data_IF_742123284586
#
_entry.id   IF_742123284586
#
_cell.length_a   1.000
_cell.length_b   1.000
_cell.length_c   1.000
_cell.angle_alpha   90.00
_cell.angle_beta   90.00
_cell.angle_gamma   90.00
#
_symmetry.space_group_name_H-M   'P 1'
#
loop_
_entity.id
_entity.type
_entity.pdbx_description
1 polymer ?
#
# COMPACT_ATOMS: atom_id res chain seq x y z
N UNK A 1 -39.01 7.25 0.84
CA UNK A 1 -38.78 7.73 2.14
C UNK A 1 -39.14 9.31 2.50
N UNK A 2 -39.73 9.11 3.37
CA UNK A 2 -40.68 10.26 4.24
C UNK A 2 -39.88 11.42 4.27
N UNK A 3 -39.96 12.95 4.80
CA UNK A 3 -39.01 13.95 4.89
C UNK A 3 -38.10 13.75 6.16
N UNK A 4 -38.59 13.63 7.33
CA UNK A 4 -38.03 12.87 8.99
C UNK A 4 -36.89 11.88 8.35
N UNK A 5 -37.37 10.26 7.75
CA UNK A 5 -36.56 9.50 7.12
C UNK A 5 -35.21 10.15 6.56
N UNK A 6 -35.33 11.14 5.30
CA UNK A 6 -34.18 12.07 4.64
C UNK A 6 -33.26 13.10 5.66
N UNK A 7 -34.27 13.32 6.30
CA UNK A 7 -33.30 14.33 7.52
C UNK A 7 -32.41 13.36 8.27
N UNK A 8 -32.77 12.20 8.93
CA UNK A 8 -32.27 11.44 9.30
C UNK A 8 -31.20 10.56 8.67
N UNK A 9 -31.24 10.23 7.44
CA UNK A 9 -29.95 9.73 6.62
C UNK A 9 -28.93 10.66 6.01
N UNK A 10 -29.68 12.14 6.05
CA UNK A 10 -28.80 13.60 6.04
C UNK A 10 -27.96 13.54 6.82
N UNK A 11 -28.09 13.35 8.83
CA UNK A 11 -27.75 13.28 9.70
C UNK A 11 -26.90 12.43 9.77
N UNK A 12 -27.20 10.96 9.67
CA UNK A 12 -25.92 9.61 9.50
C UNK A 12 -24.78 10.02 8.37
N UNK A 13 -25.10 10.65 7.25
CA UNK A 13 -23.74 11.26 6.61
C UNK A 13 -22.75 12.14 6.75
N UNK A 14 -23.50 13.02 7.56
CA UNK A 14 -23.07 14.91 7.56
C UNK A 14 -22.35 14.11 8.99
N UNK A 15 -22.50 13.75 9.63
CA UNK A 15 -22.12 13.38 11.24
C UNK A 15 -20.69 12.57 10.54
N UNK A 16 -20.99 11.14 9.85
CA UNK A 16 -19.72 10.29 9.67
C UNK A 16 -18.95 11.23 8.62
N UNK A 17 -19.05 12.19 7.97
CA UNK A 17 -18.21 12.93 6.75
C UNK A 17 -17.82 14.41 7.82
N UNK A 18 -18.44 14.82 8.47
CA UNK A 18 -17.49 15.63 9.51
C UNK A 18 -16.44 14.81 10.36
N UNK A 19 -16.40 13.58 10.69
CA UNK A 19 -15.79 13.23 11.84
C UNK A 19 -14.74 12.71 10.78
N UNK A 20 -14.53 12.21 9.54
CA UNK A 20 -13.74 11.93 8.95
C UNK A 20 -13.14 12.92 7.92
N UNK A 21 -13.52 14.63 7.87
CA UNK A 21 -12.78 15.59 7.67
C UNK A 21 -12.88 16.41 8.29
N UNK A 22 -11.99 16.45 9.16
CA UNK A 22 -11.93 17.74 10.30
C UNK A 22 -12.58 18.00 11.08
N UNK A 23 -13.58 17.61 11.33
CA UNK A 23 -15.13 18.31 11.70
C UNK A 23 -15.88 19.23 10.94
N UNK A 24 -16.04 19.01 9.36
CA UNK A 24 -16.39 19.95 8.65
C UNK A 24 -17.15 19.04 7.59
N UNK A 25 -18.37 18.61 7.67
CA UNK A 25 -19.03 18.00 6.93
C UNK A 25 -19.46 18.87 5.28
N UNK A 26 -19.65 17.77 3.99
CA UNK A 26 -19.98 18.83 2.76
C UNK A 26 -21.06 18.04 2.17
N UNK A 27 -21.75 19.01 1.28
CA UNK A 27 -22.89 18.88 0.51
C UNK A 27 -23.17 17.78 -0.30
N UNK A 28 -21.74 17.87 -1.49
CA UNK A 28 -21.66 16.91 -2.50
C UNK A 28 -21.62 15.22 -2.03
N UNK A 29 -20.74 14.88 -0.90
CA UNK A 29 -20.53 13.61 -0.54
C UNK A 29 -21.55 13.22 -0.04
N UNK A 30 -22.09 13.95 0.55
CA UNK A 30 -23.57 13.24 1.41
C UNK A 30 -24.82 13.72 0.45
N UNK A 31 -24.67 14.05 -0.50
CA UNK A 31 -25.98 14.59 -1.55
C UNK A 31 -25.56 12.99 -2.69
N UNK A 32 -24.71 12.87 -3.00
CA UNK A 32 -24.31 11.56 -4.12
C UNK A 32 -24.53 10.26 -3.20
N UNK A 33 -24.35 10.16 -1.90
CA UNK A 33 -24.25 8.73 -1.01
C UNK A 33 -25.81 8.74 -1.28
N UNK A 34 -26.58 9.71 -0.70
CA UNK A 34 -28.31 9.66 -0.58
C UNK A 34 -29.31 9.19 -1.65
N UNK A 35 -28.71 9.85 -2.83
CA UNK A 35 -29.32 9.74 -4.36
C UNK A 35 -28.63 8.23 -4.64
N UNK A 36 -27.42 7.85 -4.31
CA UNK A 36 -26.83 6.02 -4.77
C UNK A 36 -28.05 5.44 -4.30
N UNK A 37 -28.23 5.54 -2.62
CA UNK A 37 -28.52 4.47 -1.76
C UNK A 37 -30.18 4.18 -2.12
N UNK A 38 -30.95 5.61 -2.36
CA UNK A 38 -31.86 6.20 -2.64
C UNK A 38 -32.34 6.46 -3.99
N UNK A 39 -32.36 5.94 -5.24
CA UNK A 39 -32.70 6.42 -6.45
C UNK A 39 -34.31 7.72 -6.59
N UNK A 40 -34.95 7.21 -5.82
CA UNK A 40 -37.04 7.97 -5.69
C UNK A 40 -36.28 9.32 -5.13
N UNK A 41 -34.83 9.56 -4.34
CA UNK A 41 -34.89 11.01 -4.65
C UNK A 41 -34.12 11.83 -5.09
N UNK A 42 -34.21 11.15 -6.00
CA UNK A 42 -34.01 12.42 -7.56
C UNK A 42 -34.94 13.29 -7.58
N UNK A 43 -36.09 12.25 -7.86
CA UNK A 43 -36.95 13.72 -8.04
C UNK A 43 -38.00 14.70 -7.05
N UNK A 44 -37.01 14.77 -5.91
CA UNK A 44 -37.37 15.43 -4.69
C UNK A 44 -35.75 15.83 -4.05
N UNK A 45 -35.43 16.46 -5.09
CA UNK A 45 -33.77 16.56 -5.01
C UNK A 45 -33.35 17.75 -4.37
N UNK A 46 -34.05 18.52 -4.84
CA UNK A 46 -34.31 20.12 -3.87
C UNK A 46 -34.55 20.56 -2.48
N UNK A 47 -35.61 19.28 -1.99
CA UNK A 47 -36.14 18.78 -0.60
C UNK A 47 -34.72 18.34 0.18
N UNK A 48 -34.59 17.61 -0.15
CA UNK A 48 -33.03 16.74 -0.05
C UNK A 48 -31.93 17.58 -0.02
N UNK A 49 -31.79 18.55 -0.84
CA UNK A 49 -30.68 19.15 -0.50
C UNK A 49 -30.94 20.58 0.10
N UNK A 50 -32.32 20.74 0.73
CA UNK A 50 -32.92 22.03 1.42
C UNK A 50 -32.68 21.20 3.14
N UNK A 51 -32.81 19.54 3.48
CA UNK A 51 -32.40 19.34 4.93
C UNK A 51 -31.25 18.72 4.65
N UNK A 52 -29.79 18.58 3.55
CA UNK A 52 -28.80 18.92 3.82
C UNK A 52 -28.40 20.03 4.35
N UNK A 53 -28.59 21.31 3.91
CA UNK A 53 -28.22 22.49 4.41
C UNK A 53 -28.79 22.67 5.57
N UNK A 54 -29.58 22.23 5.92
CA UNK A 54 -30.27 22.44 7.38
C UNK A 54 -29.24 21.60 8.66
N UNK A 55 -28.97 20.54 8.25
CA UNK A 55 -28.27 19.49 8.88
C UNK A 55 -26.68 20.14 8.72
N UNK A 56 -26.18 20.28 7.99
CA UNK A 56 -24.50 20.53 7.85
C UNK A 56 -24.69 21.71 8.93
N UNK A 57 -25.39 22.81 9.04
CA UNK A 57 -25.60 23.75 9.62
C UNK A 57 -25.24 23.31 11.25
N UNK A 58 -26.08 22.59 11.43
CA UNK A 58 -25.67 21.68 12.77
C UNK A 58 -25.05 20.78 13.07
N UNK A 59 -23.93 20.06 12.15
CA UNK A 59 -23.02 19.38 12.56
C UNK A 59 -21.99 20.03 12.09
N UNK A 60 -21.78 20.91 11.58
CA UNK A 60 -20.66 21.77 11.81
C UNK A 60 -20.52 22.68 12.73
N UNK A 61 -21.35 22.75 13.52
CA UNK A 61 -21.41 23.60 14.84
C UNK A 61 -20.85 23.08 16.26
N UNK A 62 -20.82 21.51 15.61
CA UNK A 62 -20.43 20.82 16.78
C UNK A 62 -18.78 20.04 17.02
N UNK A 63 -18.06 20.43 18.17
CA UNK A 63 -16.95 19.55 17.90
C UNK A 63 -16.30 18.58 17.63
N UNK A 64 -15.43 18.03 17.29
CA UNK A 64 -14.96 16.59 16.81
C UNK A 64 -15.30 15.89 17.72
N UNK A 65 -15.02 16.11 18.89
CA UNK A 65 -15.74 15.16 19.95
C UNK A 65 -17.17 14.94 20.14
N UNK A 66 -18.15 16.41 20.01
CA UNK A 66 -19.07 16.12 19.99
C UNK A 66 -20.03 15.11 18.75
N UNK A 67 -19.78 15.25 17.55
CA UNK A 67 -19.70 14.67 16.58
C UNK A 67 -19.12 13.12 16.78
N UNK A 68 -18.63 13.32 17.03
CA UNK A 68 -17.86 11.29 17.49
C UNK A 68 -18.65 10.57 18.63
N UNK A 69 -19.17 11.59 20.04
CA UNK A 69 -20.02 11.10 20.60
C UNK A 69 -21.06 10.18 19.96
N UNK A 70 -21.96 11.68 19.05
CA UNK A 70 -23.06 11.29 18.64
C UNK A 70 -23.21 10.21 17.58
N UNK A 71 -21.69 10.13 16.51
CA UNK A 71 -22.02 9.00 15.89
C UNK A 71 -22.14 7.16 16.85
N UNK A 72 -21.26 7.13 17.78
CA UNK A 72 -21.25 6.18 18.99
C UNK A 72 -22.58 6.24 19.68
N UNK A 73 -23.52 6.97 19.60
CA UNK A 73 -25.26 7.16 20.67
C UNK A 73 -25.74 6.53 19.21
N UNK A 74 -25.69 6.76 17.69
CA UNK A 74 -26.94 6.39 16.86
C UNK A 74 -26.17 5.53 15.78
N UNK A 75 -24.81 5.90 15.06
CA UNK A 75 -24.27 4.75 14.34
C UNK A 75 -22.85 4.30 14.51
N UNK A 76 -22.84 3.10 15.64
CA UNK A 76 -21.55 2.90 15.72
C UNK A 76 -20.90 2.24 14.99
N UNK A 77 -21.56 1.62 13.80
CA UNK A 77 -21.12 0.61 12.94
C UNK A 77 -20.35 1.60 12.19
N UNK A 78 -20.53 2.84 12.04
CA UNK A 78 -19.82 3.53 11.39
C UNK A 78 -17.83 4.07 11.73
N UNK A 79 -18.29 4.13 13.12
CA UNK A 79 -17.30 4.62 13.92
C UNK A 79 -15.96 3.06 14.03
N UNK A 80 -16.66 1.87 13.95
CA UNK A 80 -15.62 1.19 12.99
C UNK A 80 -15.70 1.42 11.54
N UNK A 81 -14.79 2.02 11.25
CA UNK A 81 -13.87 2.38 10.17
C UNK A 81 -13.05 0.90 10.20
N UNK A 82 -13.23 0.28 8.73
CA UNK A 82 -12.37 -0.67 8.50
C UNK A 82 -10.70 -0.54 9.13
N UNK A 83 -10.39 -0.68 10.27
CA UNK A 83 -9.42 -2.00 10.26
C UNK A 83 -9.59 -2.71 9.07
N UNK A 84 -9.60 -2.28 7.86
CA UNK A 84 -8.29 -3.02 7.13
C UNK A 84 -7.49 -2.88 8.17
N UNK A 85 -7.72 -3.83 8.77
CA UNK A 85 -6.29 -4.46 9.22
C UNK A 85 -5.58 -5.04 8.09
N UNK A 86 -4.43 -3.90 7.82
CA UNK A 86 -3.36 -3.93 7.01
C UNK A 86 -3.17 -5.36 7.61
N UNK A 87 -3.62 -6.49 7.20
CA UNK A 87 -2.87 -7.73 7.02
C UNK A 87 -1.48 -7.05 6.10
N UNK A 88 -0.45 -7.01 6.37
CA UNK A 88 0.86 -6.44 5.62
C UNK A 88 0.41 -7.59 4.66
N UNK A 89 0.38 -7.21 3.48
CA UNK A 89 0.29 -8.00 2.42
C UNK A 89 1.69 -8.26 1.83
N UNK A 90 2.08 -9.84 2.85
CA UNK A 90 3.11 -10.47 3.00
C UNK A 90 3.74 -11.40 1.75
N UNK A 91 4.61 -11.46 1.28
CA UNK A 91 4.88 -12.44 0.29
C UNK A 91 4.37 -13.81 0.69
N UNK A 92 3.72 -14.80 -0.24
CA UNK A 92 3.35 -15.99 -0.31
C UNK A 92 4.21 -16.82 0.23
N UNK A 93 3.99 -17.74 1.05
CA UNK A 93 5.02 -18.51 1.54
C UNK A 93 5.57 -19.55 0.66
N UNK A 94 7.07 -19.50 0.65
CA UNK A 94 7.84 -20.80 -0.72
C UNK A 94 7.43 -21.88 -0.24
N UNK A 95 7.22 -22.57 -1.07
CA UNK A 95 7.44 -24.01 -1.43
C UNK A 95 8.31 -24.99 -0.59
N UNK A 96 7.83 -25.99 0.27
CA UNK A 96 8.89 -26.78 0.82
C UNK A 96 10.23 -26.24 1.69
N UNK A 97 9.80 -24.86 2.57
CA UNK A 97 11.16 -24.56 2.88
C UNK A 97 11.42 -25.11 4.41
N UNK A 98 10.53 -25.82 4.99
CA UNK A 98 11.04 -26.78 5.84
C UNK A 98 11.86 -28.03 5.74
N UNK A 99 12.07 -28.10 4.34
CA UNK A 99 13.06 -29.17 3.75
C UNK A 99 14.59 -28.78 3.73
N UNK A 100 14.56 -27.07 3.46
CA UNK A 100 16.15 -26.79 4.00
C UNK A 100 16.13 -25.90 5.27
N UNK A 101 17.26 -26.44 5.64
CA UNK A 101 18.09 -25.05 6.81
C UNK A 101 17.79 -23.69 6.48
N UNK A 102 18.10 -23.53 5.92
CA UNK A 102 18.52 -21.71 5.49
C UNK A 102 17.74 -21.52 3.97
N UNK A 103 16.87 -20.55 4.20
CA UNK A 103 16.47 -19.59 2.99
C UNK A 103 17.77 -18.70 2.37
N UNK A 104 18.23 -19.10 0.78
CA UNK A 104 19.34 -18.18 0.01
C UNK A 104 18.93 -17.86 -0.83
N UNK A 105 18.61 -16.59 -0.99
CA UNK A 105 18.13 -15.47 -2.56
C UNK A 105 19.46 -14.98 -2.80
N UNK A 106 18.98 -14.86 -4.24
CA UNK A 106 19.94 -13.96 -4.91
C UNK A 106 19.58 -13.00 -5.96
N UNK A 107 20.27 -11.93 -6.18
CA UNK A 107 20.41 -10.86 -7.67
C UNK A 107 21.01 -10.88 -8.11
N UNK A 108 21.11 -11.32 -9.57
CA UNK A 108 22.70 -11.29 -9.94
C UNK A 108 22.21 -11.17 -11.48
N UNK A 109 22.84 -9.23 -11.68
CA UNK A 109 22.84 -8.44 -12.89
C UNK A 109 24.31 -8.56 -13.51
N UNK A 110 24.19 -8.27 -14.61
CA UNK A 110 25.28 -8.15 -15.70
C UNK A 110 25.71 -7.11 -15.45
N UNK A 111 27.52 -7.06 -15.17
CA UNK A 111 27.86 -5.34 -14.73
C UNK A 111 27.74 -4.76 -16.11
N UNK A 112 26.96 -4.75 -17.44
CA UNK A 112 26.99 -3.97 -18.55
C UNK A 112 26.48 -2.61 -18.50
N UNK A 113 25.46 -2.30 -17.94
CA UNK A 113 24.45 -1.00 -17.14
C UNK A 113 24.13 -0.81 -15.96
N UNK A 114 23.99 0.48 -15.37
CA UNK A 114 22.87 0.62 -14.39
C UNK A 114 21.57 -0.04 -14.21
N UNK A 115 21.37 -0.01 -13.29
CA UNK A 115 20.06 -1.04 -12.82
C UNK A 115 18.94 0.51 -13.32
N UNK A 116 17.56 -0.44 -13.56
CA UNK A 116 16.53 0.53 -13.78
C UNK A 116 15.28 -0.11 -13.05
N UNK A 117 13.95 0.85 -12.85
CA UNK A 117 13.52 0.52 -12.23
C UNK A 117 12.62 -0.87 -12.01
N UNK A 118 12.52 -1.52 -13.13
CA UNK A 118 12.01 -3.23 -13.36
C UNK A 118 13.13 -3.65 -12.59
N UNK A 119 14.47 -3.52 -12.24
CA UNK A 119 15.50 -4.70 -11.22
C UNK A 119 14.79 -4.48 -9.94
N UNK A 120 14.36 -3.15 -9.56
CA UNK A 120 13.97 -3.25 -8.21
C UNK A 120 13.41 -3.97 -7.71
N UNK A 121 11.78 -4.60 -8.33
CA UNK A 121 10.99 -5.60 -7.81
C UNK A 121 11.72 -7.31 -7.47
N UNK A 122 12.72 -7.74 -8.27
CA UNK A 122 12.92 -8.96 -8.01
C UNK A 122 14.47 -8.47 -7.24
N UNK A 123 15.00 -7.36 -6.75
CA UNK A 123 15.55 -6.82 -5.93
C UNK A 123 14.82 -7.31 -4.56
N UNK A 124 13.73 -6.54 -4.63
CA UNK A 124 12.70 -6.55 -3.32
C UNK A 124 12.24 -7.89 -3.09
N UNK A 125 11.84 -8.28 -3.60
CA UNK A 125 11.65 -9.99 -3.73
C UNK A 125 12.11 -10.72 -3.13
N UNK A 126 13.82 -10.81 -3.63
CA UNK A 126 14.87 -11.75 -3.23
C UNK A 126 15.02 -11.28 -1.28
N UNK A 127 15.31 -9.75 -1.07
CA UNK A 127 15.35 -9.17 0.08
C UNK A 127 14.22 -9.41 1.31
N UNK A 128 12.95 -9.21 0.44
CA UNK A 128 12.23 -9.78 1.62
C UNK A 128 11.81 -10.99 1.84
N UNK A 129 12.37 -11.95 1.08
CA UNK A 129 12.16 -13.61 1.12
C UNK A 129 12.92 -13.80 2.20
N UNK A 130 14.30 -12.90 1.69
CA UNK A 130 15.66 -13.03 2.78
C UNK A 130 15.14 -12.90 4.27
N UNK A 131 14.51 -11.72 4.29
CA UNK A 131 14.16 -11.48 5.53
C UNK A 131 13.18 -12.28 6.20
N UNK A 132 12.29 -12.86 5.58
CA UNK A 132 11.00 -13.49 5.84
C UNK A 132 10.87 -14.85 6.43
N UNK A 133 12.59 -15.22 6.12
CA UNK A 133 13.05 -16.94 6.69
C UNK A 133 13.90 -16.73 6.98
N UNK A 134 14.52 -15.49 7.69
CA UNK A 134 16.00 -15.18 8.34
C UNK A 134 16.97 -15.76 7.48
N UNK A 135 16.68 -15.57 6.51
CA UNK A 135 18.37 -16.22 5.51
C UNK A 135 19.10 -15.58 4.77
N UNK A 136 19.22 -15.66 3.93
CA UNK A 136 20.55 -14.13 3.64
C UNK A 136 20.29 -14.21 1.82
N UNK A 137 20.61 -12.76 1.62
CA UNK A 137 20.55 -12.18 0.54
C UNK A 137 21.85 -12.33 -0.29
N UNK A 138 21.95 -12.75 -1.42
CA UNK A 138 23.15 -12.76 -2.29
C UNK A 138 22.81 -11.61 -3.34
N UNK A 139 24.13 -10.77 -3.24
CA UNK A 139 24.76 -10.45 -4.76
C UNK A 139 25.60 -11.12 -5.39
N UNK A 140 25.64 -11.59 -6.76
CA UNK A 140 26.28 -11.87 -7.76
C UNK A 140 26.51 -11.59 -9.32
N UNK A 141 27.50 -10.65 -9.47
CA UNK A 141 27.90 -10.28 -10.40
C UNK A 141 27.83 -11.76 -11.52
N UNK A 142 27.09 -11.66 -13.37
CA UNK A 142 27.01 -12.25 -14.27
C UNK A 142 28.21 -11.68 -15.00
N UNK A 143 29.80 -11.81 -14.90
CA UNK A 143 30.86 -11.19 -15.53
C UNK A 143 31.45 -12.15 -16.54
N UNK A 144 30.58 -13.22 -17.03
CA UNK A 144 31.66 -14.41 -17.77
C UNK A 144 31.35 -14.66 -19.13
N UNK A 145 30.38 -13.74 -19.72
CA UNK A 145 30.72 -13.29 -20.81
C UNK A 145 31.02 -11.81 -21.61
N UNK A 146 32.09 -11.75 -21.59
CA UNK A 146 32.68 -10.49 -22.05
C UNK A 146 32.24 -10.26 -23.50
N UNK A 147 32.15 -10.72 -24.29
CA UNK A 147 31.89 -10.83 -25.72
C UNK A 147 30.33 -10.36 -26.30
N UNK A 148 29.68 -10.74 -25.10
CA UNK A 148 27.81 -10.57 -25.36
C UNK A 148 27.96 -9.30 -24.45
N UNK A 149 28.45 -8.93 -23.27
CA UNK A 149 27.59 -8.39 -22.24
C UNK A 149 29.15 -7.57 -21.92
N UNK A 150 30.07 -6.87 -22.65
CA UNK A 150 31.57 -6.84 -21.95
C UNK A 150 31.20 -5.91 -20.43
N UNK A 151 31.98 -6.12 -19.05
CA UNK A 151 31.72 -5.41 -18.34
C UNK A 151 32.09 -4.03 -18.15
N UNK A 152 31.58 -3.33 -17.65
CA UNK A 152 31.70 -1.60 -17.37
C UNK A 152 32.22 -1.52 -15.70
N UNK A 153 33.47 -1.44 -15.92
CA UNK A 153 33.62 -1.60 -13.79
C UNK A 153 33.02 -0.30 -13.04
N UNK A 154 32.57 0.67 -13.49
CA UNK A 154 32.06 2.02 -12.92
C UNK A 154 30.38 1.43 -12.16
N UNK A 155 29.72 0.32 -13.14
CA UNK A 155 28.91 -0.72 -13.01
C UNK A 155 28.67 -1.41 -11.74
N UNK A 156 29.66 -1.67 -11.34
CA UNK A 156 29.79 -2.86 -9.95
C UNK A 156 29.43 -1.94 -8.75
N UNK A 157 30.29 -0.52 -8.76
CA UNK A 157 30.28 0.22 -7.83
C UNK A 157 28.20 0.65 -7.66
N UNK A 158 28.16 1.54 -9.21
CA UNK A 158 26.85 2.03 -9.05
C UNK A 158 25.55 0.60 -8.51
N UNK A 159 25.65 -0.63 -8.74
CA UNK A 159 24.69 -1.75 -8.31
C UNK A 159 24.81 -1.43 -7.20
N UNK A 160 26.45 -1.78 -5.98
CA UNK A 160 26.01 -1.23 -4.74
C UNK A 160 25.81 -0.46 -4.62
N UNK A 161 25.63 0.92 -4.80
CA UNK A 161 24.99 2.62 -4.02
C UNK A 161 23.48 2.01 -4.60
N UNK A 162 23.28 1.81 -5.77
CA UNK A 162 21.18 1.13 -6.05
C UNK A 162 20.89 0.41 -5.01
N UNK A 163 21.60 -0.89 -4.63
CA UNK A 163 21.27 -1.74 -3.22
C UNK A 163 20.79 -0.80 -1.83
N UNK A 164 21.94 -0.47 -1.86
CA UNK A 164 22.08 0.54 -0.27
C UNK A 164 20.77 1.29 -0.38
N UNK A 165 20.65 2.25 -1.42
CA UNK A 165 19.74 2.95 -1.67
C UNK A 165 18.12 2.29 -1.72
N UNK A 166 18.15 1.31 -2.10
CA UNK A 166 16.95 0.91 -1.72
C UNK A 166 17.06 0.14 -0.50
N UNK A 167 17.77 0.04 0.74
CA UNK A 167 17.83 -0.29 1.87
C UNK A 167 17.88 -1.84 1.81
N UNK A 168 18.50 -2.39 1.04
CA UNK A 168 18.76 -4.26 1.00
C UNK A 168 19.97 -3.95 1.37
N UNK A 169 19.75 -5.29 2.39
CA UNK A 169 21.45 -6.05 3.14
C UNK A 169 22.01 -7.37 2.47
N UNK A 170 23.05 -7.08 1.68
CA UNK A 170 23.71 -8.18 0.97
C UNK A 170 24.16 -8.54 2.29
N UNK A 171 24.01 -10.31 2.42
CA UNK A 171 24.77 -10.50 3.21
C UNK A 171 26.51 -11.31 2.03
N UNK A 172 26.12 -11.57 1.09
CA UNK A 172 27.21 -12.22 0.18
C UNK A 172 27.58 -11.73 -1.38
N UNK A 173 28.71 -11.73 -1.33
CA UNK A 173 29.41 -11.16 -2.45
C UNK A 173 29.91 -12.16 -3.47
N UNK A 174 29.46 -12.07 -4.38
CA UNK A 174 30.43 -12.95 -5.58
C UNK A 174 30.16 -12.08 -7.03
N UNK A 175 31.99 -12.94 -7.34
CA UNK A 175 31.76 -12.56 -9.02
C UNK A 175 31.81 -13.73 -9.37
N UNK A 176 31.43 -13.98 -10.60
CA UNK A 176 31.14 -15.39 -11.22
C UNK A 176 32.34 -15.93 -11.85
N UNK A 177 33.45 -15.12 -12.68
CA UNK A 177 34.46 -14.85 -13.29
C UNK A 177 35.85 -15.50 -11.94
N UNK A 178 35.48 -14.81 -10.44
CA UNK A 178 36.16 -15.66 -9.90
C UNK A 178 36.22 -17.11 -9.49
N UNK A 179 35.05 -17.49 -9.64
CA UNK A 179 34.18 -18.81 -9.85
C UNK A 179 34.36 -19.83 -11.05
N UNK A 180 35.39 -19.55 -11.60
CA UNK A 180 35.36 -20.17 -13.26
C UNK A 180 35.91 -21.87 -12.97
N UNK A 181 37.08 -21.84 -12.25
CA UNK A 181 37.08 -23.34 -11.43
C UNK A 181 36.22 -24.63 -11.13
N UNK A 182 35.14 -24.10 -10.88
CA UNK A 182 33.93 -24.64 -9.94
C UNK A 182 33.01 -25.43 -11.37
N UNK A 183 33.38 -24.46 -12.32
CA UNK A 183 32.80 -24.94 -13.45
C UNK A 183 33.15 -25.81 -14.61
N UNK A 184 34.66 -25.66 -14.41
CA UNK A 184 35.22 -25.84 -15.22
C UNK A 184 36.53 -27.05 -15.03
N UNK A 185 36.76 -26.73 -13.69
CA UNK A 185 37.84 -27.66 -12.76
C UNK A 185 37.41 -29.31 -12.67
#
# INVERSE_FOLDING_TARGET
>A
MGSEGIKEAAMKYAAHNAYNHEGKAQKGPIMGRMLGEDPDLRSRASEVSSLIDEVLREVNSWTQERQREFLEERWPELLETQTVKEEKKTLPPLDNVEKYREVRTRFAPNPDGPLHLGSAEPIIFCDEYAKMYDGKFILRFEDTSPDVKSPILEVYDWIKEDLKWLGVVVNEFYMQSDRLEIYYG
#
